data_IF_280513109514
#
_entry.id   IF_280513109514
#
_cell.length_a   1.000
_cell.length_b   1.000
_cell.length_c   1.000
_cell.angle_alpha   90.00
_cell.angle_beta   90.00
_cell.angle_gamma   90.00
#
_symmetry.space_group_name_H-M   'P 1'
#
loop_
_entity.id
_entity.type
_entity.pdbx_description
1 polymer ?
#
# COMPACT_ATOMS: atom_id res chain seq x y z
N UNK A 1 60.21 6.46 -43.94
CA UNK A 1 59.26 6.80 -43.61
C UNK A 1 58.66 8.44 -44.25
N UNK A 2 57.54 8.36 -44.95
CA UNK A 2 56.68 9.19 -45.13
C UNK A 2 55.33 9.08 -44.82
N UNK A 3 54.90 9.52 -43.29
CA UNK A 3 53.47 9.68 -43.11
C UNK A 3 52.69 10.24 -44.36
N UNK A 4 51.79 9.94 -45.26
CA UNK A 4 50.93 10.96 -45.38
C UNK A 4 49.81 10.69 -44.62
N UNK A 5 49.64 12.33 -43.76
CA UNK A 5 47.81 12.29 -43.11
C UNK A 5 47.17 12.88 -44.37
N UNK A 6 46.22 12.61 -44.53
CA UNK A 6 44.98 13.32 -45.25
C UNK A 6 43.96 13.21 -43.95
N UNK A 7 43.42 14.55 -44.27
CA UNK A 7 42.18 15.32 -43.57
C UNK A 7 40.84 14.65 -43.92
N UNK A 8 40.21 14.10 -42.93
CA UNK A 8 39.11 14.77 -42.55
C UNK A 8 37.50 14.95 -44.15
N UNK A 9 36.62 14.27 -44.05
CA UNK A 9 35.93 13.73 -44.54
C UNK A 9 34.26 13.37 -44.19
N UNK A 10 33.73 13.90 -42.86
CA UNK A 10 32.43 14.39 -42.66
C UNK A 10 31.35 13.27 -43.00
N UNK A 11 31.08 12.77 -41.56
CA UNK A 11 29.42 12.97 -41.05
C UNK A 11 29.60 12.82 -39.44
N UNK A 12 28.64 13.50 -38.91
CA UNK A 12 28.18 14.29 -37.83
C UNK A 12 27.26 12.84 -37.02
N UNK A 13 27.74 12.46 -35.89
CA UNK A 13 26.71 12.76 -34.60
C UNK A 13 27.41 12.39 -33.25
N UNK A 14 27.04 14.03 -32.81
CA UNK A 14 27.00 14.13 -31.14
C UNK A 14 25.73 13.49 -30.54
N UNK A 15 25.79 13.45 -29.44
CA UNK A 15 25.71 11.97 -28.25
C UNK A 15 24.06 11.58 -28.19
N UNK A 16 23.82 10.57 -28.45
CA UNK A 16 22.48 9.68 -28.26
C UNK A 16 22.58 9.23 -26.66
N UNK A 17 21.85 9.79 -26.10
CA UNK A 17 21.50 9.84 -24.48
C UNK A 17 20.04 8.29 -24.62
N UNK A 18 20.69 7.30 -24.78
CA UNK A 18 19.32 6.49 -24.57
C UNK A 18 19.90 5.63 -23.19
N UNK A 19 19.50 6.51 -21.99
CA UNK A 19 19.13 6.19 -20.37
C UNK A 19 17.98 5.30 -20.72
N UNK A 20 17.24 3.97 -21.08
CA UNK A 20 16.00 3.82 -21.33
C UNK A 20 16.32 2.58 -20.28
N UNK A 21 16.72 1.96 -19.61
CA UNK A 21 15.45 0.53 -19.05
C UNK A 21 14.47 0.57 -19.36
N UNK A 22 13.86 0.13 -19.91
CA UNK A 22 12.75 -0.07 -19.47
C UNK A 22 12.18 -0.98 -18.17
N UNK A 23 11.72 0.14 -17.36
CA UNK A 23 11.10 -0.70 -16.38
C UNK A 23 10.42 -1.72 -16.38
N UNK A 24 10.49 -2.67 -16.97
CA UNK A 24 9.46 -4.00 -16.28
C UNK A 24 9.48 -4.06 -15.40
N UNK A 25 8.10 -3.40 -14.93
CA UNK A 25 7.35 -3.17 -13.98
C UNK A 25 6.94 -4.75 -13.54
N UNK A 26 7.95 -5.36 -12.52
CA UNK A 26 8.01 -7.02 -12.16
C UNK A 26 6.51 -7.56 -11.88
N UNK A 27 5.63 -7.71 -12.63
CA UNK A 27 4.32 -8.15 -12.46
C UNK A 27 4.02 -8.89 -11.06
N UNK A 28 5.60 -9.47 -10.19
CA UNK A 28 5.48 -9.44 -8.97
C UNK A 28 5.07 -8.29 -7.78
N UNK A 29 6.12 -7.27 -8.69
CA UNK A 29 5.48 -5.94 -7.83
C UNK A 29 3.91 -5.26 -7.53
N UNK A 30 3.31 -5.23 -8.83
CA UNK A 30 2.10 -4.79 -9.11
C UNK A 30 1.37 -5.77 -8.21
N UNK A 31 1.14 -6.92 -8.38
CA UNK A 31 0.64 -8.25 -7.67
C UNK A 31 0.49 -8.34 -6.00
N UNK A 32 2.17 -7.87 -5.79
CA UNK A 32 2.40 -7.18 -3.90
C UNK A 32 1.18 -6.27 -4.04
N UNK A 33 1.85 -5.26 -4.61
CA UNK A 33 0.86 -4.06 -4.38
C UNK A 33 -0.42 -4.01 -4.63
N UNK A 34 -1.45 -4.90 -5.19
CA UNK A 34 -2.46 -5.21 -5.17
C UNK A 34 -3.69 -6.08 -3.89
N UNK A 35 -2.37 -7.28 -3.61
CA UNK A 35 -2.19 -7.54 -2.63
C UNK A 35 -2.12 -6.97 -0.90
N UNK A 36 -1.29 -5.80 -0.95
CA UNK A 36 -1.49 -4.99 -0.19
C UNK A 36 -2.83 -3.95 0.42
N UNK A 37 -3.42 -3.30 -0.98
CA UNK A 37 -4.61 -2.78 -0.85
C UNK A 37 -5.60 -3.42 -0.15
N UNK A 38 -5.40 -4.93 -0.98
CA UNK A 38 -6.78 -5.55 -0.60
C UNK A 38 -6.97 -6.43 0.74
N UNK A 39 -5.13 -6.53 1.68
CA UNK A 39 -5.45 -6.79 3.23
C UNK A 39 -5.80 -5.48 3.89
N UNK A 40 -5.48 -4.08 3.21
CA UNK A 40 -5.25 -2.63 3.77
C UNK A 40 -7.28 -2.56 3.89
N UNK A 41 -7.72 -3.31 2.60
CA UNK A 41 -9.32 -2.72 2.64
C UNK A 41 -10.07 -3.38 3.50
N UNK A 42 -9.77 -5.15 3.79
CA UNK A 42 -10.32 -6.30 4.73
C UNK A 42 -9.95 -5.66 6.00
N UNK A 43 -8.76 -5.54 6.45
CA UNK A 43 -8.27 -5.18 7.86
C UNK A 43 -9.20 -3.99 8.44
N UNK A 44 -9.47 -2.80 7.59
CA UNK A 44 -10.03 -1.25 7.97
C UNK A 44 -11.58 -1.76 7.80
N UNK A 45 -12.14 -2.05 6.64
CA UNK A 45 -13.11 -2.47 6.56
C UNK A 45 -13.68 -3.91 7.71
N UNK A 46 -13.32 -4.48 8.32
CA UNK A 46 -13.61 -5.04 9.31
C UNK A 46 -13.87 -4.64 10.85
N UNK A 47 -12.57 -3.58 10.83
CA UNK A 47 -12.23 -2.87 12.22
C UNK A 47 -13.59 -2.02 12.24
N UNK A 48 -13.85 -1.40 11.31
CA UNK A 48 -14.89 -0.57 11.10
C UNK A 48 -16.22 -1.40 11.17
N UNK A 49 -16.82 -2.33 10.75
CA UNK A 49 -17.74 -3.10 10.84
C UNK A 49 -17.80 -3.66 12.41
N UNK A 50 -16.88 -4.07 13.17
CA UNK A 50 -17.13 -4.07 14.12
C UNK A 50 -16.99 -3.09 15.35
N UNK A 51 -16.46 -2.01 14.96
CA UNK A 51 -16.84 -0.96 16.13
C UNK A 51 -18.47 -0.61 15.61
N UNK A 52 -19.17 -0.62 14.52
CA UNK A 52 -20.65 -0.08 14.15
C UNK A 52 -21.73 -0.94 14.73
N UNK A 53 -20.72 -2.35 14.47
CA UNK A 53 -22.03 -3.25 15.04
C UNK A 53 -22.06 -2.98 16.59
N UNK A 54 -21.02 -3.03 17.00
CA UNK A 54 -20.52 -3.17 18.74
C UNK A 54 -21.12 -1.71 19.23
N UNK A 55 -21.31 -0.32 18.42
CA UNK A 55 -22.14 0.59 18.65
C UNK A 55 -23.79 0.39 18.32
N UNK A 56 -23.87 -0.64 17.42
CA UNK A 56 -25.74 -0.33 17.04
C UNK A 56 -26.07 -1.61 18.51
N UNK A 57 -24.96 -2.33 18.88
CA UNK A 57 -25.73 -3.12 20.34
C UNK A 57 -25.77 -2.84 20.95
N UNK A 58 -24.93 -1.89 21.17
CA UNK A 58 -24.65 -1.16 22.53
C UNK A 58 -26.19 -0.40 22.68
N UNK A 59 -26.52 0.68 21.90
CA UNK A 59 -27.75 1.29 21.72
C UNK A 59 -29.09 0.40 21.54
N UNK A 60 -29.19 -0.62 20.32
CA UNK A 60 -30.55 -1.69 20.41
C UNK A 60 -30.25 -2.43 21.28
N UNK A 61 -29.95 -3.10 22.10
CA UNK A 61 -29.78 -4.09 23.27
C UNK A 61 -30.15 -3.57 24.41
N UNK A 62 -31.24 -4.28 25.26
CA UNK A 62 -31.14 -3.63 26.32
C UNK A 62 -30.36 -4.47 27.59
N UNK A 63 -28.95 -3.98 27.13
CA UNK A 63 -27.32 -4.74 28.11
C UNK A 63 -27.83 -3.86 29.07
N UNK A 64 -27.48 -4.63 30.38
CA UNK A 64 -26.82 -4.12 31.55
C UNK A 64 -25.78 -3.16 31.74
N UNK A 65 -25.74 -2.20 32.52
CA UNK A 65 -24.22 -1.25 32.24
C UNK A 65 -22.96 -2.02 32.13
N UNK A 66 -22.87 -3.34 32.82
CA UNK A 66 -21.58 -3.95 32.60
C UNK A 66 -21.55 -4.17 31.03
N UNK A 67 -22.66 -4.87 30.51
CA UNK A 67 -22.71 -5.62 29.16
C UNK A 67 -22.42 -4.67 28.16
N UNK A 68 -22.87 -3.44 28.01
CA UNK A 68 -22.52 -1.83 27.43
C UNK A 68 -21.61 -1.80 27.28
N UNK A 69 -20.80 -1.43 28.96
CA UNK A 69 -18.86 -1.11 29.33
C UNK A 69 -18.45 -2.37 28.23
N UNK A 70 -18.55 -3.58 28.33
CA UNK A 70 -18.00 -4.88 27.25
C UNK A 70 -17.74 -4.62 26.20
N UNK A 71 -19.49 -4.18 25.65
CA UNK A 71 -19.11 -3.56 23.89
C UNK A 71 -18.70 -2.96 23.82
N UNK A 72 -18.35 -1.84 24.62
CA UNK A 72 -17.72 -0.12 24.09
C UNK A 72 -16.54 -0.63 23.87
N UNK A 73 -16.24 -1.80 25.36
CA UNK A 73 -14.20 -2.13 25.04
C UNK A 73 -14.01 -2.95 24.08
N UNK A 74 -14.93 -3.65 23.70
CA UNK A 74 -15.13 -4.30 22.16
C UNK A 74 -14.73 -3.70 21.56
N UNK A 75 -15.61 -2.49 20.93
CA UNK A 75 -15.74 -1.67 20.02
C UNK A 75 -14.15 -0.83 19.84
N UNK A 76 -13.39 -0.63 20.86
CA UNK A 76 -12.62 0.27 20.70
C UNK A 76 -11.40 -1.08 20.68
N UNK A 77 -11.09 -2.06 20.96
CA UNK A 77 -9.72 -3.38 20.53
C UNK A 77 -10.19 -3.35 19.19
N UNK A 78 -11.55 -3.38 18.40
CA UNK A 78 -11.62 -3.44 17.24
C UNK A 78 -10.77 -2.32 16.46
N UNK A 79 -11.37 -1.65 16.69
CA UNK A 79 -10.86 -0.02 16.60
C UNK A 79 -9.05 0.03 16.39
N UNK A 80 -8.50 -0.29 17.62
CA UNK A 80 -7.19 -0.40 17.87
C UNK A 80 -6.61 -1.66 17.24
N UNK A 81 -7.35 -2.59 16.95
CA UNK A 81 -6.45 -3.92 16.00
C UNK A 81 -6.91 -3.33 14.69
N UNK A 82 -7.67 -2.81 13.98
CA UNK A 82 -8.04 -2.01 12.57
C UNK A 82 -6.81 -1.37 12.07
N UNK A 83 -6.05 -0.46 12.97
CA UNK A 83 -5.35 0.56 13.37
C UNK A 83 -3.55 -0.26 13.21
N UNK A 84 -3.66 -0.74 14.04
CA UNK A 84 -2.37 -1.52 14.24
C UNK A 84 -1.75 -2.44 12.80
N UNK A 85 -3.32 -3.12 12.65
CA UNK A 85 -3.20 -4.16 11.06
C UNK A 85 -2.60 -2.86 10.10
N UNK A 86 -3.19 -1.80 9.69
CA UNK A 86 -3.45 -1.04 8.55
C UNK A 86 -1.53 -0.53 9.07
N UNK A 87 -1.45 -0.16 9.77
CA UNK A 87 -0.17 0.22 10.24
C UNK A 87 1.19 -0.67 9.90
N UNK A 88 0.68 -2.12 9.83
CA UNK A 88 1.49 -3.01 9.53
C UNK A 88 1.54 -3.29 8.51
N UNK A 89 0.64 -3.56 7.61
CA UNK A 89 0.73 -3.54 6.04
C UNK A 89 1.67 -2.53 5.16
N UNK A 90 1.03 -0.96 5.77
CA UNK A 90 1.71 -0.03 5.26
C UNK A 90 3.11 0.01 5.63
N UNK A 91 3.80 -0.59 6.01
CA UNK A 91 5.34 -0.58 6.68
C UNK A 91 5.98 -1.66 6.18
N UNK A 92 5.19 -2.52 5.38
CA UNK A 92 5.50 -3.66 4.92
C UNK A 92 5.72 -3.36 3.42
#
# INVERSE_FOLDING_TARGET
>A
MEVSMMEQGKTTTLPQKVSVTPEHERPEALLDANLKILLMIIVTGVSLGVFVTCLVLAFVLDLTVEGRAMVVFTALVGVVYGVAGYNIIRAC
#
